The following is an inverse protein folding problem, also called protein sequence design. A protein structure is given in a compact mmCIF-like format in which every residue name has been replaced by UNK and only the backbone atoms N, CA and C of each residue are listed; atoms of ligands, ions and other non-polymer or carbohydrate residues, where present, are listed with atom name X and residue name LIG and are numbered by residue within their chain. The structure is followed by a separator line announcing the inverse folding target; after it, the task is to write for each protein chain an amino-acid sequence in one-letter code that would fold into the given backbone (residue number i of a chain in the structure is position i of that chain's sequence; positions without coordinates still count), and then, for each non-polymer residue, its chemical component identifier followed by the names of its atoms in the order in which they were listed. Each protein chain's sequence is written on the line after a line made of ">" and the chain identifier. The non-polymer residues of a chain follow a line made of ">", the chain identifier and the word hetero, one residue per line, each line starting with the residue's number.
data_IF_167322571112
#
_entry.id   IF_167322571112
#
_cell.length_a   1.000
_cell.length_b   1.000
_cell.length_c   1.000
_cell.angle_alpha   90.00
_cell.angle_beta   90.00
_cell.angle_gamma   90.00
#
_symmetry.space_group_name_H-M   'P 1'
#
loop_
_entity.id
_entity.type
_entity.pdbx_description
1 polymer ?
#
# COMPACT_ATOMS: atom_id res chain seq x y z
N UNK A 1 0.43 11.41 -3.78
CA UNK A 1 2.10 11.87 -4.19
C UNK A 1 2.89 10.81 -4.28
N UNK A 2 3.56 10.12 -5.30
CA UNK A 2 4.64 8.95 -4.79
C UNK A 2 5.59 9.18 -3.99
N UNK A 3 5.96 8.22 -3.41
CA UNK A 3 7.22 8.59 -2.69
C UNK A 3 7.84 7.12 -2.50
N UNK A 4 9.21 7.17 -2.35
CA UNK A 4 10.20 6.02 -2.15
C UNK A 4 10.77 5.86 -0.46
N UNK A 5 10.76 6.80 0.09
CA UNK A 5 11.26 7.25 1.42
C UNK A 5 10.25 7.77 2.15
N UNK A 6 10.61 7.87 3.51
CA UNK A 6 9.74 8.50 4.74
C UNK A 6 10.37 9.89 4.53
N UNK A 7 11.17 10.15 4.34
CA UNK A 7 11.61 11.45 4.55
C UNK A 7 11.20 12.34 3.52
N UNK A 8 10.84 11.67 2.20
CA UNK A 8 10.06 12.07 0.62
C UNK A 8 9.21 12.26 1.38
N UNK A 9 8.59 11.53 2.32
CA UNK A 9 6.77 11.63 2.24
C UNK A 9 6.20 13.13 3.07
N UNK A 10 7.06 13.81 3.70
CA UNK A 10 7.05 15.00 4.72
C UNK A 10 6.79 16.04 3.88
N UNK A 11 7.44 15.76 3.04
CA UNK A 11 7.39 17.30 1.71
C UNK A 11 5.97 17.69 0.80
N UNK A 12 5.80 16.34 0.34
CA UNK A 12 4.45 16.41 -0.37
C UNK A 12 3.60 16.72 0.63
N UNK A 13 3.97 15.69 2.06
CA UNK A 13 2.45 16.28 3.28
C UNK A 13 2.51 18.03 3.56
N UNK A 14 3.36 18.51 3.88
CA UNK A 14 3.29 19.79 3.75
C UNK A 14 3.18 21.09 2.77
N UNK A 15 3.41 20.31 1.63
CA UNK A 15 2.58 20.87 0.31
C UNK A 15 1.13 20.71 -0.05
N UNK A 16 1.01 19.83 0.72
CA UNK A 16 -0.84 20.14 0.93
C UNK A 16 -1.26 18.53 -0.19
N UNK A 17 -0.70 17.73 0.05
CA UNK A 17 -1.07 16.64 -0.67
C UNK A 17 -1.56 15.49 0.54
N UNK A 18 -2.93 15.22 -0.33
CA UNK A 18 -3.77 14.76 0.25
C UNK A 18 -3.54 13.22 0.80
N UNK A 19 -3.14 12.48 -0.05
CA UNK A 19 -2.34 11.29 0.07
C UNK A 19 -0.99 10.78 -0.67
N UNK A 20 -0.42 10.49 0.27
CA UNK A 20 1.06 9.88 -0.29
C UNK A 20 1.08 8.42 0.07
N UNK A 21 1.50 8.08 -1.52
CA UNK A 21 1.78 6.64 -1.65
C UNK A 21 3.16 6.61 -1.77
N UNK A 22 3.34 4.92 -0.53
CA UNK A 22 4.60 4.99 -0.11
C UNK A 22 4.89 3.59 -0.81
N UNK A 23 5.53 3.80 -1.88
CA UNK A 23 6.64 2.54 -2.61
C UNK A 23 7.54 2.17 -2.47
N UNK A 24 7.24 0.37 -2.25
CA UNK A 24 8.10 -0.39 -1.82
C UNK A 24 9.06 -0.09 -0.52
N UNK A 25 8.08 0.71 0.24
CA UNK A 25 8.50 0.82 1.85
C UNK A 25 7.92 -0.39 2.95
N UNK A 26 9.17 -0.36 3.53
CA UNK A 26 9.14 -1.29 4.99
C UNK A 26 7.89 -0.88 5.94
N UNK A 27 7.00 -1.86 6.15
CA UNK A 27 5.74 -2.29 6.51
C UNK A 27 5.59 -1.47 8.49
N UNK A 28 7.09 -1.09 8.83
CA UNK A 28 7.48 -0.39 10.06
C UNK A 28 8.38 1.22 10.11
N UNK A 29 7.77 1.82 8.86
CA UNK A 29 8.80 2.91 8.50
C UNK A 29 7.33 4.11 9.80
N UNK A 30 8.81 5.13 10.46
CA UNK A 30 8.21 6.08 10.78
C UNK A 30 7.22 7.23 10.02
N UNK A 31 5.52 6.43 10.10
CA UNK A 31 4.98 7.81 9.21
C UNK A 31 3.87 8.68 10.54
N UNK A 32 3.85 8.99 11.38
CA UNK A 32 3.49 9.49 12.06
C UNK A 32 3.04 10.94 11.70
N UNK A 33 3.98 11.22 11.36
CA UNK A 33 4.10 13.06 10.69
C UNK A 33 2.67 12.66 8.92
N UNK A 34 2.70 11.92 9.05
CA UNK A 34 1.61 12.29 7.26
C UNK A 34 0.29 11.86 7.49
N UNK A 35 -0.66 12.90 6.97
CA UNK A 35 -1.90 13.03 6.85
C UNK A 35 -2.47 11.20 6.76
N UNK A 36 -2.73 11.06 5.14
CA UNK A 36 -2.90 9.86 4.57
C UNK A 36 -2.17 8.91 3.97
N UNK A 37 -1.99 7.62 4.21
CA UNK A 37 -0.67 7.36 3.78
C UNK A 37 -1.28 6.06 3.26
N UNK A 38 -0.88 5.50 1.86
CA UNK A 38 -1.30 4.56 0.94
C UNK A 38 0.02 3.56 0.86
N UNK A 39 0.14 2.16 1.29
CA UNK A 39 1.15 1.52 0.66
C UNK A 39 0.91 0.70 -0.14
N UNK A 40 2.08 0.71 -0.97
CA UNK A 40 2.27 -0.15 -2.54
C UNK A 40 3.48 -0.43 -2.63
N UNK A 41 3.10 -1.57 -3.09
CA UNK A 41 4.40 -2.40 -4.13
C UNK A 41 4.99 -3.97 -3.25
N UNK A 42 4.91 -5.09 -3.80
CA UNK A 42 5.73 -6.37 -3.43
C UNK A 42 4.70 -6.83 -2.24
N UNK A 43 3.45 -6.03 -2.18
CA UNK A 43 2.70 -6.73 -0.88
C UNK A 43 1.64 -7.86 -1.59
N UNK A 44 2.01 -9.28 -0.81
CA UNK A 44 0.95 -10.47 -1.06
C UNK A 44 0.26 -10.78 0.26
N UNK A 45 -0.46 -11.50 0.05
CA UNK A 45 -1.42 -11.71 1.10
C UNK A 45 -1.17 -12.23 2.69
N UNK A 46 0.32 -13.09 2.66
CA UNK A 46 0.73 -13.03 3.57
C UNK A 46 1.65 -12.18 4.43
N UNK A 47 2.02 -10.73 3.68
CA UNK A 47 2.39 -9.72 3.62
C UNK A 47 1.71 -8.81 4.56
N UNK A 48 0.83 -8.61 3.55
CA UNK A 48 -0.38 -7.74 4.05
C UNK A 48 -0.69 -7.56 5.69
N UNK A 49 -0.83 -8.36 6.79
CA UNK A 49 -0.99 -7.85 8.11
C UNK A 49 -0.10 -6.52 8.63
N UNK A 50 0.95 -6.85 8.48
CA UNK A 50 2.27 -6.13 8.95
C UNK A 50 1.96 -4.45 8.29
N UNK A 51 0.92 -4.46 7.04
CA UNK A 51 0.82 -2.97 6.84
C UNK A 51 -0.18 -2.67 7.34
N UNK A 52 -1.12 -3.20 8.23
CA UNK A 52 -2.61 -2.50 8.35
C UNK A 52 -1.80 -2.42 9.92
N UNK A 53 -1.01 -0.94 9.79
CA UNK A 53 -0.58 -0.22 11.11
C UNK A 53 -1.93 1.15 11.14
N UNK A 54 -1.61 1.51 12.23
CA UNK A 54 -2.29 2.62 12.50
C UNK A 54 -1.82 4.22 11.66
N UNK A 55 -0.94 4.16 11.02
CA UNK A 55 -0.65 4.97 10.21
C UNK A 55 -1.14 4.65 8.71
N UNK A 56 -1.33 3.48 8.08
CA UNK A 56 -1.93 3.35 6.89
C UNK A 56 -2.95 2.86 6.44
N UNK A 57 -3.37 3.71 5.52
CA UNK A 57 -5.21 4.05 5.64
C UNK A 57 -5.81 2.52 4.64
N UNK A 58 -4.84 2.79 2.94
CA UNK A 58 -5.15 2.07 1.98
C UNK A 58 -3.72 1.12 2.14
N UNK A 59 -4.12 0.28 1.33
CA UNK A 59 -3.13 -0.51 0.96
C UNK A 59 -3.66 -1.12 -0.53
N UNK A 60 -2.88 -1.21 -1.31
CA UNK A 60 -3.42 -1.52 -3.23
C UNK A 60 -2.07 -2.34 -3.40
N UNK A 61 -2.80 -3.24 -3.51
CA UNK A 61 -2.14 -4.53 -4.27
C UNK A 61 -2.89 -4.94 -5.79
N UNK A 62 -1.76 -4.69 -6.44
CA UNK A 62 -1.66 -5.32 -7.96
C UNK A 62 -1.76 -6.52 -8.21
N UNK A 63 -1.46 -7.73 -7.66
CA UNK A 63 -1.69 -9.23 -7.52
C UNK A 63 -3.73 -9.13 -7.64
N UNK A 64 -4.42 -8.17 -7.11
CA UNK A 64 -5.70 -8.51 -6.76
C UNK A 64 -6.22 -8.46 -8.60
N UNK A 65 -5.46 -7.44 -9.72
CA UNK A 65 -6.11 -7.46 -11.01
C UNK A 65 -5.48 -8.11 -11.86
N UNK A 66 -4.03 -7.98 -12.06
CA UNK A 66 -3.14 -8.67 -12.90
C UNK A 66 -2.08 -9.91 -12.37
N UNK A 67 -2.50 -10.42 -11.46
CA UNK A 67 -2.11 -11.33 -10.91
C UNK A 67 -2.70 -12.64 -9.96
N UNK A 68 -4.12 -12.22 -10.41
CA UNK A 68 -4.91 -12.94 -9.80
C UNK A 68 -4.70 -14.58 -10.14
N UNK A 69 -5.25 -15.77 -9.58
CA UNK A 69 -5.66 -17.20 -10.40
C UNK A 69 -6.97 -16.94 -10.48
N UNK A 70 -7.03 -17.53 -11.84
CA UNK A 70 -8.51 -18.28 -12.11
C UNK A 70 -8.97 -18.61 -11.15
N UNK A 71 -10.46 -18.71 -10.91
CA UNK A 71 -11.41 -19.28 -10.59
C UNK A 71 -11.45 -20.97 -11.31
N UNK A 72 -11.71 -22.06 -10.87
CA UNK A 72 -11.70 -23.75 -11.29
C UNK A 72 -12.84 -23.45 -11.36
N UNK A 73 -13.87 -24.05 -12.40
CA UNK A 73 -15.36 -23.60 -12.44
C UNK A 73 -15.64 -25.14 -12.96
N UNK A 74 -16.20 -26.37 -12.69
CA UNK A 74 -16.46 -27.06 -13.82
C UNK A 74 -18.32 -27.06 -13.63
N UNK A 75 -18.60 -27.50 -15.23
CA UNK A 75 -20.39 -27.53 -14.91
C UNK A 75 -20.55 -29.47 -14.95
N UNK A 76 -21.12 -29.57 -13.90
CA UNK A 76 -21.97 -30.94 -14.08
C UNK A 76 -23.48 -31.35 -14.87
N UNK A 77 -23.62 -31.57 -15.87
CA UNK A 77 -25.34 -31.78 -16.54
C UNK A 77 -25.41 -33.18 -16.31
#
# INVERSE_FOLDING_TARGET
>A
VKCSSADKALVPAGAGADIVLLDNLAPRCPLQDLPAAEACGGIVLGSLPQFLGPHIHVVSMACLTHGAPSLDFALQV
#
